data_IF_264166160239
#
_entry.id   IF_264166160239
#
_cell.length_a   1.000
_cell.length_b   1.000
_cell.length_c   1.000
_cell.angle_alpha   90.00
_cell.angle_beta   90.00
_cell.angle_gamma   90.00
#
_symmetry.space_group_name_H-M   'P 1'
#
loop_
_entity.id
_entity.type
_entity.pdbx_description
1 polymer ?
#
# COMPACT_ATOMS: atom_id res chain seq x y z
N UNK A 1 -10.66 -22.93 2.50
CA UNK A 1 -10.97 -21.48 2.33
C UNK A 1 -10.23 -20.55 3.08
N UNK A 2 -8.70 -19.92 2.65
CA UNK A 2 -7.70 -19.73 2.98
C UNK A 2 -8.34 -18.09 2.04
N UNK A 3 -7.86 -17.81 0.99
CA UNK A 3 -7.96 -16.92 -0.15
C UNK A 3 -8.97 -15.78 0.43
N UNK A 4 -10.16 -16.20 0.46
CA UNK A 4 -11.33 -15.29 0.85
C UNK A 4 -11.15 -14.85 2.22
N UNK A 5 -9.86 -14.62 2.93
CA UNK A 5 -9.85 -13.57 3.93
C UNK A 5 -8.99 -12.84 4.03
N UNK A 6 -8.96 -11.71 4.89
CA UNK A 6 -7.92 -10.64 5.22
C UNK A 6 -6.95 -10.91 5.97
N UNK A 7 -5.81 -11.38 4.79
CA UNK A 7 -4.02 -11.43 5.25
C UNK A 7 -3.15 -10.31 5.53
N UNK A 8 -2.84 -9.84 6.09
CA UNK A 8 -2.08 -8.76 6.65
C UNK A 8 -0.87 -8.88 5.67
N UNK A 9 -0.05 -7.87 5.28
CA UNK A 9 1.09 -8.10 4.10
C UNK A 9 1.78 -6.68 4.57
N UNK A 10 1.46 -5.50 5.06
CA UNK A 10 2.20 -4.47 5.49
C UNK A 10 1.62 -3.91 6.69
N UNK A 11 2.86 -4.04 7.70
CA UNK A 11 3.06 -3.01 8.84
C UNK A 11 3.97 -2.22 8.63
N UNK A 12 3.77 -0.94 8.95
CA UNK A 12 4.56 -0.28 9.16
C UNK A 12 4.40 1.29 10.35
N UNK A 13 5.23 1.82 11.14
CA UNK A 13 5.31 2.58 11.86
C UNK A 13 5.07 4.01 11.01
N UNK A 14 4.20 4.80 11.53
CA UNK A 14 3.82 6.25 11.43
C UNK A 14 3.63 7.56 12.87
N UNK A 15 4.60 8.56 12.55
CA UNK A 15 4.14 9.61 13.60
C UNK A 15 5.39 9.22 14.56
N UNK A 16 6.29 9.29 14.31
CA UNK A 16 7.19 8.71 14.82
C UNK A 16 6.77 7.41 15.76
N UNK A 17 6.29 6.42 15.52
CA UNK A 17 5.61 5.16 16.05
C UNK A 17 4.26 5.55 17.14
N UNK A 18 3.58 6.26 17.06
CA UNK A 18 2.54 6.41 17.76
C UNK A 18 1.43 5.59 17.31
N UNK A 19 1.09 5.81 15.43
CA UNK A 19 0.28 5.05 14.80
C UNK A 19 1.26 3.58 13.41
N UNK A 20 0.58 3.12 13.43
CA UNK A 20 0.52 2.01 12.67
C UNK A 20 0.09 2.04 11.14
N UNK A 21 1.05 2.25 9.82
CA UNK A 21 -0.18 1.95 8.49
C UNK A 21 -0.06 0.35 8.45
N UNK A 22 -1.43 -0.18 8.23
CA UNK A 22 -1.66 -1.42 7.85
C UNK A 22 -2.47 -1.75 6.62
N UNK A 23 -1.74 -2.68 5.47
CA UNK A 23 -2.55 -3.06 4.50
C UNK A 23 -2.96 -4.62 4.36
N UNK A 24 -3.93 -5.13 3.99
CA UNK A 24 -3.98 -6.65 3.66
C UNK A 24 -5.06 -6.84 2.67
N UNK A 25 -5.03 -7.94 1.82
CA UNK A 25 -5.46 -8.57 1.07
C UNK A 25 -7.01 -8.42 1.41
N UNK A 26 -7.48 -8.26 2.41
CA UNK A 26 -9.48 -8.34 2.83
C UNK A 26 -9.94 -8.77 1.65
N UNK A 27 -9.57 -10.65 1.39
CA UNK A 27 -10.77 -11.13 0.68
C UNK A 27 -10.41 -10.79 -0.93
N UNK A 28 -9.25 -10.54 -1.61
CA UNK A 28 -9.01 -10.14 -2.84
C UNK A 28 -9.74 -8.88 -3.45
N UNK A 29 -9.91 -8.10 -2.02
CA UNK A 29 -9.86 -6.55 -2.03
C UNK A 29 -9.09 -5.72 -1.56
N UNK A 30 -8.04 -5.49 -1.43
CA UNK A 30 -7.14 -4.89 -0.52
C UNK A 30 -7.36 -3.68 -0.24
N UNK A 31 -7.07 -3.54 1.40
CA UNK A 31 -7.67 -2.30 2.31
C UNK A 31 -6.67 -1.93 3.06
N UNK A 32 -6.32 -0.70 3.42
CA UNK A 32 -5.21 -0.16 4.41
C UNK A 32 -6.38 0.66 5.22
N UNK A 33 -5.34 0.85 6.85
CA UNK A 33 -6.01 1.48 7.88
C UNK A 33 -4.83 1.68 8.28
N UNK A 34 -5.28 2.81 9.33
CA UNK A 34 -4.26 3.52 10.41
C UNK A 34 -4.71 3.35 11.78
N UNK A 35 -4.24 2.46 12.59
CA UNK A 35 -4.49 2.57 13.98
C UNK A 35 -3.24 3.14 15.02
N UNK A 36 -3.54 3.25 16.01
CA UNK A 36 -2.39 3.75 17.32
C UNK A 36 -1.83 2.10 17.57
N UNK A 37 -0.66 2.53 17.72
CA UNK A 37 0.48 1.71 18.05
C UNK A 37 -0.02 0.59 19.74
N UNK A 38 -0.89 0.75 20.38
CA UNK A 38 -1.75 -0.27 21.12
C UNK A 38 -2.69 -1.20 20.75
N UNK A 39 -2.96 -1.09 19.04
CA UNK A 39 -3.75 -2.15 18.30
C UNK A 39 -5.42 -1.34 18.52
N UNK A 40 -5.53 -0.49 18.81
CA UNK A 40 -6.98 0.49 18.88
C UNK A 40 -7.30 1.47 17.76
N UNK A 41 -8.37 1.13 16.75
CA UNK A 41 -8.91 2.12 15.89
C UNK A 41 -8.82 3.51 16.37
N UNK A 42 -8.13 4.42 15.31
CA UNK A 42 -8.63 5.88 15.43
C UNK A 42 -9.91 5.93 15.34
N UNK A 43 -10.21 6.87 16.20
CA UNK A 43 -11.98 7.76 16.36
C UNK A 43 -12.43 8.38 15.20
N UNK A 44 -13.83 7.95 14.89
CA UNK A 44 -14.14 8.37 13.29
C UNK A 44 -13.97 10.05 13.19
N UNK A 45 -13.79 10.86 13.99
CA UNK A 45 -13.26 11.79 13.90
C UNK A 45 -12.03 12.37 12.89
N UNK A 46 -11.25 11.27 13.34
CA UNK A 46 -9.67 11.13 13.14
C UNK A 46 -9.75 10.79 11.72
N UNK A 47 -9.55 11.45 10.60
CA UNK A 47 -9.19 10.80 9.47
C UNK A 47 -8.16 11.23 9.02
N UNK A 48 -7.64 10.18 8.27
CA UNK A 48 -5.97 9.79 7.79
C UNK A 48 -6.83 9.90 6.29
N UNK A 49 -5.99 10.76 5.49
CA UNK A 49 -5.66 11.42 3.85
C UNK A 49 -5.55 10.23 3.30
N UNK A 50 -6.19 9.66 2.25
CA UNK A 50 -5.37 8.23 1.30
C UNK A 50 -5.49 7.18 1.86
N UNK A 51 -6.13 6.89 3.15
CA UNK A 51 -6.33 5.49 3.33
C UNK A 51 -8.03 5.04 3.56
N UNK A 52 -7.60 3.68 2.81
CA UNK A 52 -9.29 3.09 2.67
C UNK A 52 -9.14 2.22 1.24
N UNK A 53 -8.41 2.63 0.64
CA UNK A 53 -8.33 1.86 -0.79
C UNK A 53 -6.74 0.95 -0.85
N UNK A 54 -6.40 -0.13 -0.86
CA UNK A 54 -5.09 -0.96 -0.65
C UNK A 54 -4.69 -1.40 -1.97
N UNK A 55 -5.29 -1.26 -3.13
CA UNK A 55 -4.86 -1.76 -4.33
C UNK A 55 -3.39 -0.60 -4.68
N UNK A 56 -2.38 -1.37 -5.23
CA UNK A 56 -1.37 -1.28 -5.40
C UNK A 56 -0.49 -0.98 -4.17
N UNK A 57 -1.13 -1.27 -3.41
CA UNK A 57 -0.21 -0.80 -1.52
C UNK A 57 0.44 -2.31 -0.69
N UNK A 58 -1.17 -3.04 -0.92
CA UNK A 58 -0.90 -4.49 -0.54
C UNK A 58 -1.54 -5.35 -1.87
N UNK A 59 -0.89 -6.55 -1.96
CA UNK A 59 -1.50 -7.90 -2.77
C UNK A 59 -3.10 -8.18 -2.73
N UNK A 60 -3.45 -8.12 -3.64
CA UNK A 60 -4.95 -9.06 -4.01
C UNK A 60 -4.56 -10.55 -3.63
N UNK A 61 -3.62 -11.14 -3.63
CA UNK A 61 -3.73 -12.21 -3.27
C UNK A 61 -3.21 -12.81 -2.24
N UNK A 62 -2.97 -13.52 -1.08
CA UNK A 62 -2.84 -13.78 -0.04
C UNK A 62 -0.74 -14.74 -0.27
N UNK A 63 -1.04 -15.25 -1.89
CA UNK A 63 0.33 -16.15 -1.84
C UNK A 63 1.57 -15.39 -2.74
N UNK A 64 0.92 -13.99 -2.74
CA UNK A 64 1.80 -12.97 -3.68
C UNK A 64 3.16 -12.81 -3.14
N UNK A 65 3.86 -12.41 -3.47
CA UNK A 65 5.35 -11.65 -2.47
C UNK A 65 5.50 -10.27 -3.06
N UNK A 66 5.25 -9.73 -1.99
CA UNK A 66 5.36 -8.02 -1.74
C UNK A 66 6.12 -7.37 -0.94
N UNK A 67 6.37 -6.24 -1.40
CA UNK A 67 7.19 -5.43 -0.53
C UNK A 67 6.34 -4.28 -0.20
N UNK A 68 6.75 -3.46 0.86
CA UNK A 68 6.10 -2.20 0.76
C UNK A 68 7.28 -1.07 2.20
N UNK A 69 7.34 -0.31 1.65
CA UNK A 69 7.96 1.14 3.34
C UNK A 69 7.37 2.07 3.25
N UNK A 70 7.21 2.46 3.96
CA UNK A 70 6.19 3.97 4.79
C UNK A 70 7.53 4.59 5.12
N UNK A 71 7.67 6.07 4.14
CA UNK A 71 8.72 7.25 4.20
C UNK A 71 7.86 8.10 4.65
N UNK A 72 8.92 8.79 5.95
CA UNK A 72 8.22 10.18 6.27
C UNK A 72 8.85 11.75 5.70
N UNK A 73 10.24 11.34 5.43
CA UNK A 73 11.21 12.76 4.99
C UNK A 73 12.11 12.37 3.62
N UNK A 74 12.53 13.32 2.65
CA UNK A 74 12.93 13.54 1.77
C UNK A 74 12.43 12.99 0.20
N UNK A 75 10.89 12.85 0.37
CA UNK A 75 9.48 13.39 -0.27
C UNK A 75 9.72 14.35 -1.02
N UNK A 76 8.94 14.64 -2.23
CA UNK A 76 8.76 16.04 -2.75
C UNK A 76 7.46 16.64 -1.45
N UNK A 77 7.95 17.92 -1.23
CA UNK A 77 7.26 18.90 0.36
C UNK A 77 7.55 18.01 1.17
N UNK A 78 8.16 17.57 1.39
CA UNK A 78 8.56 16.67 2.69
C UNK A 78 7.48 15.95 3.12
N UNK A 79 5.81 15.11 1.89
CA UNK A 79 5.23 14.63 2.75
C UNK A 79 5.55 13.08 2.82
N UNK A 80 4.66 12.54 3.66
CA UNK A 80 5.19 10.89 4.04
C UNK A 80 4.24 10.63 2.59
N UNK A 81 4.79 9.37 2.12
CA UNK A 81 4.45 8.31 1.28
C UNK A 81 4.76 7.01 1.63
N UNK A 82 3.77 5.82 1.01
CA UNK A 82 4.63 4.77 1.13
C UNK A 82 4.74 3.95 -0.54
N UNK A 83 5.43 3.10 -0.60
CA UNK A 83 6.41 2.92 -1.76
C UNK A 83 5.98 1.42 -1.63
N UNK A 84 6.23 0.95 -2.55
CA UNK A 84 5.42 -0.51 -2.59
C UNK A 84 5.61 -1.55 -3.71
N UNK A 85 6.14 -2.57 -3.88
CA UNK A 85 6.23 -3.40 -4.87
C UNK A 85 5.01 -4.67 -4.98
N UNK A 86 3.95 -4.62 -5.81
CA UNK A 86 2.67 -5.63 -5.61
C UNK A 86 2.79 -6.29 -6.98
N UNK A 87 1.47 -6.73 -6.95
CA UNK A 87 0.19 -6.62 -7.90
C UNK A 87 -0.76 -5.72 -7.67
N UNK A 88 -1.24 -4.98 -8.48
CA UNK A 88 -2.17 -3.99 -8.53
C UNK A 88 -3.66 -4.62 -9.14
N UNK A 89 -3.51 -5.86 -9.81
CA UNK A 89 -4.75 -6.18 -10.46
C UNK A 89 -4.96 -7.93 -9.55
N UNK A 90 -6.48 -8.35 -9.62
CA UNK A 90 -6.69 -9.22 -9.10
C UNK A 90 -6.48 -10.85 -10.36
N UNK A 91 -6.32 -10.56 -11.53
CA UNK A 91 -5.54 -10.91 -12.41
C UNK A 91 -4.21 -11.45 -12.67
N UNK A 92 -3.71 -10.64 -11.92
CA UNK A 92 -2.17 -10.71 -11.66
C UNK A 92 -1.21 -10.31 -13.12
N UNK A 93 -1.99 -9.44 -13.69
CA UNK A 93 -1.35 -8.27 -14.92
C UNK A 93 -0.88 -7.13 -14.80
N UNK A 94 -1.17 -6.96 -13.78
CA UNK A 94 -0.01 -5.78 -13.43
C UNK A 94 0.84 -5.68 -12.24
N UNK A 95 2.06 -5.95 -12.08
CA UNK A 95 3.24 -5.94 -11.42
C UNK A 95 3.34 -4.25 -11.67
N UNK A 96 3.62 -3.61 -10.29
CA UNK A 96 4.16 -3.00 -9.85
C UNK A 96 4.61 -2.05 -9.23
N UNK A 97 5.86 -0.87 -9.56
CA UNK A 97 6.58 -0.41 -8.13
C UNK A 97 5.77 1.09 -7.99
N UNK A 98 5.28 1.11 -6.97
CA UNK A 98 4.25 1.79 -6.64
C UNK A 98 4.56 3.32 -5.89
N UNK A 99 4.80 4.08 -5.57
CA UNK A 99 4.27 5.55 -4.73
C UNK A 99 2.86 6.17 -4.50
N UNK A 100 2.30 6.02 -3.32
CA UNK A 100 0.93 6.58 -3.13
C UNK A 100 0.98 7.81 -3.41
N UNK A 101 -0.12 8.51 -3.95
CA UNK A 101 -0.67 10.12 -3.32
C UNK A 101 -0.18 11.04 -2.38
N UNK A 102 0.63 11.77 -2.57
CA UNK A 102 0.78 12.34 -1.35
C UNK A 102 0.08 13.64 -1.14
N UNK A 103 -0.21 13.69 0.57
CA UNK A 103 -1.16 14.41 1.17
C UNK A 103 -0.38 15.65 1.81
N UNK A 104 -1.09 16.29 1.94
CA UNK A 104 -1.01 16.92 3.70
C UNK A 104 -1.53 16.75 4.64
N UNK A 105 -1.19 16.31 5.48
CA UNK A 105 -1.84 15.58 6.22
C UNK A 105 -2.54 16.46 7.03
N UNK A 106 -2.41 17.79 7.30
CA UNK A 106 -2.90 18.33 8.40
C UNK A 106 -4.47 19.19 7.17
N UNK A 107 -4.13 19.64 6.26
CA UNK A 107 -5.38 19.94 5.44
C UNK A 107 -6.35 19.18 4.57
N UNK A 108 -5.47 17.66 4.62
CA UNK A 108 -6.16 16.83 3.55
C UNK A 108 -6.13 16.52 1.92
N UNK A 109 -5.45 18.19 1.73
CA UNK A 109 -5.68 18.14 0.52
C UNK A 109 -4.31 17.36 -0.27
N UNK A 110 -4.61 16.57 -1.45
CA UNK A 110 -4.04 16.05 -2.27
C UNK A 110 -3.21 16.76 -2.90
N UNK A 111 -1.36 17.14 -2.64
CA UNK A 111 -0.34 17.81 -3.35
C UNK A 111 -0.03 16.87 -4.62
N UNK A 112 0.59 16.05 -4.48
CA UNK A 112 1.18 15.36 -5.46
C UNK A 112 0.71 13.91 -5.66
N UNK A 113 0.43 13.67 -7.56
CA UNK A 113 -0.07 12.35 -7.61
C UNK A 113 1.00 11.14 -7.37
N UNK A 114 0.33 9.57 -7.25
CA UNK A 114 0.55 8.58 -7.29
C UNK A 114 2.28 8.45 -8.19
N UNK A 115 2.71 7.29 -7.96
CA UNK A 115 3.80 7.23 -9.22
C UNK A 115 3.93 5.80 -9.51
N UNK A 116 4.35 5.43 -10.57
CA UNK A 116 4.21 3.49 -10.73
C UNK A 116 5.11 3.43 -12.05
N UNK A 117 5.67 2.18 -12.25
CA UNK A 117 6.05 1.80 -13.08
C UNK A 117 5.34 1.85 -14.23
N UNK A 118 5.56 2.01 -15.62
CA UNK A 118 4.93 1.77 -16.85
C UNK A 118 4.12 0.61 -17.15
N UNK A 119 2.79 0.61 -17.06
CA UNK A 119 1.98 -0.36 -17.04
C UNK A 119 1.85 -1.15 -18.52
N UNK A 120 2.17 -2.72 -18.05
CA UNK A 120 2.15 -3.52 -19.35
C UNK A 120 3.91 -3.55 -20.11
N UNK A 121 4.92 -2.94 -19.68
CA UNK A 121 6.38 -2.80 -20.41
C UNK A 121 7.05 -3.62 -19.84
N UNK A 122 7.58 -5.07 -20.23
CA UNK A 122 8.28 -6.32 -19.70
C UNK A 122 9.77 -5.06 -19.48
N UNK A 123 10.41 -4.55 -20.28
CA UNK A 123 11.46 -3.84 -19.93
C UNK A 123 11.65 -3.27 -18.59
N UNK A 124 10.16 -2.69 -17.67
CA UNK A 124 10.58 -2.41 -16.59
C UNK A 124 10.36 -3.37 -15.15
N UNK A 125 9.10 -4.41 -15.40
CA UNK A 125 8.43 -5.27 -14.60
C UNK A 125 8.41 -6.34 -15.56
N UNK A 126 8.76 -7.58 -15.69
CA UNK A 126 8.68 -8.54 -16.26
C UNK A 126 8.40 -9.78 -14.86
N UNK A 127 6.90 -10.48 -15.52
CA UNK A 127 6.29 -11.27 -14.35
C UNK A 127 6.48 -12.52 -14.57
N UNK A 128 7.47 -12.97 -15.94
CA UNK A 128 7.93 -14.36 -16.40
C UNK A 128 8.81 -14.96 -15.05
N UNK A 129 8.41 -15.39 -13.87
CA UNK A 129 8.60 -16.37 -12.83
C UNK A 129 7.52 -17.36 -13.40
N UNK A 130 7.64 -18.17 -14.17
CA UNK A 130 6.82 -19.57 -14.56
C UNK A 130 7.94 -20.36 -15.02
N UNK A 131 8.86 -20.39 -15.51
CA UNK A 131 10.09 -21.31 -16.00
C UNK A 131 10.80 -22.48 -14.22
N UNK A 132 10.09 -23.42 -14.70
CA UNK A 132 10.85 -24.66 -13.70
C UNK A 132 10.00 -24.25 -11.96
N UNK A 133 8.65 -24.78 -12.60
CA UNK A 133 8.21 -25.91 -11.23
C UNK A 133 7.33 -27.18 -11.59
#
# INVERSE_FOLDING_TARGET
MFDCKNHIRVIQPMDSGNRLYICGTNAHNPKDLVIYSNLTHLPRSEYVPGIGLGIAKCPYDPYDNSTAIYVEQGNPGDLPALYSGTNAEFTKADTVIFRTDLYNMTTGKKVFNFKRTLKYDSKWLDSEYNLWS
#
